data_IF_977824946722
#
_entry.id   IF_977824946722
#
_cell.length_a   1.000
_cell.length_b   1.000
_cell.length_c   1.000
_cell.angle_alpha   90.00
_cell.angle_beta   90.00
_cell.angle_gamma   90.00
#
_symmetry.space_group_name_H-M   'P 1'
#
loop_
_entity.id
_entity.type
_entity.pdbx_description
1 polymer ?
#
# COMPACT_ATOMS: atom_id res chain seq x y z
N UNK A 1 -5.60 -13.40 21.26
CA UNK A 1 -6.71 -12.74 21.81
C UNK A 1 -6.47 -11.49 21.75
N UNK A 2 -8.02 -10.29 21.81
CA UNK A 2 -7.58 -9.04 21.83
C UNK A 2 -7.10 -8.51 23.64
N UNK A 3 -6.71 -7.54 23.51
CA UNK A 3 -6.11 -6.57 24.75
C UNK A 3 -6.48 -5.53 24.52
N UNK A 4 -7.29 -4.90 25.87
CA UNK A 4 -7.95 -3.86 25.98
C UNK A 4 -7.66 -3.05 27.12
N UNK A 5 -7.32 -1.97 27.39
CA UNK A 5 -6.94 -1.59 28.62
C UNK A 5 -7.78 0.43 28.81
N UNK A 6 -8.05 0.67 30.00
CA UNK A 6 -8.57 1.94 30.16
C UNK A 6 -7.66 2.93 30.21
N UNK A 7 -7.32 4.31 29.58
CA UNK A 7 -6.64 5.46 30.09
C UNK A 7 -7.25 6.32 29.78
N UNK A 8 -6.46 7.89 30.29
CA UNK A 8 -6.90 8.92 29.93
C UNK A 8 -5.91 9.18 28.71
N UNK A 9 -6.34 10.17 27.77
CA UNK A 9 -6.03 11.31 26.75
C UNK A 9 -4.93 12.57 27.95
N UNK A 10 -4.06 12.11 27.76
CA UNK A 10 -2.84 13.22 28.57
C UNK A 10 -2.24 14.29 27.88
N UNK A 11 -1.86 14.10 26.30
CA UNK A 11 -1.64 14.97 25.31
C UNK A 11 -2.45 14.73 23.94
N UNK A 12 -2.42 15.74 23.06
CA UNK A 12 -2.67 15.32 21.66
C UNK A 12 -1.81 16.17 21.06
N UNK A 13 -1.04 15.21 19.62
CA UNK A 13 0.48 15.47 19.60
C UNK A 13 -0.14 15.64 17.58
N UNK A 14 -0.66 15.09 16.74
CA UNK A 14 -0.78 15.31 15.19
C UNK A 14 -2.15 14.86 15.45
N UNK A 15 -3.01 15.77 14.71
CA UNK A 15 -4.13 15.12 13.70
C UNK A 15 -4.12 15.77 12.47
N UNK A 16 -4.78 14.93 11.27
CA UNK A 16 -5.12 15.08 10.16
C UNK A 16 -5.90 14.41 9.29
N UNK A 17 -6.65 14.69 8.54
CA UNK A 17 -7.82 13.81 8.01
C UNK A 17 -7.57 12.27 8.49
N UNK A 18 -8.45 11.79 8.78
CA UNK A 18 -8.66 10.13 9.38
C UNK A 18 -8.01 9.96 10.39
N UNK A 19 -7.07 10.63 11.40
CA UNK A 19 -6.15 10.28 12.23
C UNK A 19 -6.03 11.25 13.09
N UNK A 20 -5.70 10.58 14.25
CA UNK A 20 -5.54 11.70 15.56
C UNK A 20 -4.18 11.22 16.37
N UNK A 21 -3.41 11.15 16.59
CA UNK A 21 -2.44 10.99 17.16
C UNK A 21 -2.13 11.46 18.83
N UNK A 22 -2.21 10.63 19.84
CA UNK A 22 -2.23 11.10 21.50
C UNK A 22 -1.23 10.59 22.24
N UNK A 23 -1.12 11.07 23.17
CA UNK A 23 -0.59 10.00 24.68
C UNK A 23 -2.05 9.75 25.44
N UNK A 24 -1.82 8.99 26.00
CA UNK A 24 -3.01 7.85 26.68
C UNK A 24 -1.79 7.57 27.70
N UNK A 25 -2.31 7.93 28.94
CA UNK A 25 -1.89 7.30 30.59
C UNK A 25 -2.71 5.98 30.72
N UNK A 26 -2.34 4.75 30.74
CA UNK A 26 -2.78 3.49 30.87
C UNK A 26 -2.36 3.25 32.63
N UNK A 27 -1.68 4.32 33.37
CA UNK A 27 -1.55 3.96 34.71
C UNK A 27 -0.44 3.23 34.63
N UNK A 28 0.77 3.72 33.59
CA UNK A 28 1.98 3.30 34.51
C UNK A 28 3.16 4.42 33.30
N UNK A 29 2.36 5.53 32.71
CA UNK A 29 2.61 7.02 32.76
C UNK A 29 2.11 6.54 30.96
N UNK A 30 2.57 7.84 30.16
CA UNK A 30 1.81 8.74 28.43
C UNK A 30 2.32 6.37 27.86
N UNK A 31 1.63 6.34 27.17
CA UNK A 31 1.88 5.61 25.95
C UNK A 31 1.34 6.13 24.71
N UNK A 32 1.75 5.77 23.55
CA UNK A 32 1.16 6.45 22.30
C UNK A 32 0.66 5.56 21.86
N UNK A 33 -0.67 6.56 21.32
CA UNK A 33 -2.08 6.07 20.66
C UNK A 33 -2.83 6.66 19.87
N UNK A 34 -3.11 5.77 18.65
CA UNK A 34 -4.21 6.80 17.66
C UNK A 34 -5.39 6.26 17.85
N UNK A 35 -5.97 7.92 17.38
CA UNK A 35 -7.69 7.72 17.32
C UNK A 35 -8.19 7.49 15.95
N UNK A 36 -9.05 6.26 15.34
CA UNK A 36 -9.68 6.71 13.42
C UNK A 36 -11.24 7.55 14.00
N UNK A 37 -10.89 8.97 13.99
CA UNK A 37 -12.51 9.94 14.48
C UNK A 37 -13.44 9.44 13.18
N UNK A 38 -13.20 8.61 12.13
CA UNK A 38 -14.40 7.98 11.37
C UNK A 38 -15.07 7.15 12.06
N UNK A 39 -14.16 5.89 12.88
CA UNK A 39 -15.00 5.13 13.77
C UNK A 39 -15.68 5.25 15.04
N UNK A 40 -14.68 6.38 15.44
CA UNK A 40 -14.94 6.78 17.06
C UNK A 40 -15.02 7.88 17.29
N UNK A 41 -14.74 9.08 16.50
CA UNK A 41 -15.27 9.97 16.95
C UNK A 41 -14.02 10.67 17.70
N UNK A 42 -13.62 12.04 17.11
CA UNK A 42 -12.55 12.53 17.47
C UNK A 42 -12.43 12.68 19.27
N UNK A 43 -10.80 12.58 19.49
CA UNK A 43 -10.31 12.36 21.17
C UNK A 43 -10.09 14.05 21.66
N UNK A 44 -10.33 13.88 23.01
CA UNK A 44 -10.07 15.76 23.74
C UNK A 44 -9.03 15.07 24.83
N UNK A 45 -8.34 15.90 25.09
CA UNK A 45 -7.86 16.54 26.01
C UNK A 45 -8.62 16.09 27.60
N UNK A 46 -8.05 15.07 28.48
CA UNK A 46 -8.91 14.12 29.46
C UNK A 46 -9.73 13.24 29.02
N UNK A 47 -10.20 13.17 28.13
CA UNK A 47 -10.90 12.16 27.57
C UNK A 47 -10.24 10.57 28.39
N UNK A 48 -11.72 9.77 29.01
CA UNK A 48 -11.29 8.57 29.27
C UNK A 48 -11.47 7.56 27.89
N UNK A 49 -10.39 6.88 27.50
CA UNK A 49 -10.61 5.74 26.15
C UNK A 49 -10.28 4.51 26.37
N UNK A 50 -11.08 3.59 26.04
CA UNK A 50 -10.74 2.05 25.54
C UNK A 50 -9.50 2.07 24.26
N UNK A 51 -8.11 1.60 24.85
CA UNK A 51 -7.18 1.09 23.78
C UNK A 51 -6.81 -0.25 23.62
N UNK A 52 -7.23 -0.69 22.58
CA UNK A 52 -6.77 -1.84 22.14
C UNK A 52 -4.97 -1.34 22.08
N UNK A 53 -4.53 -2.74 23.31
CA UNK A 53 -2.93 -2.76 23.37
C UNK A 53 -2.23 -4.06 22.70
N UNK A 54 -3.41 -4.76 22.01
CA UNK A 54 -2.47 -5.70 21.43
C UNK A 54 -1.35 -6.20 20.82
N UNK A 55 -1.21 -5.20 19.44
CA UNK A 55 -0.28 -5.15 18.70
C UNK A 55 1.38 -4.99 19.55
N UNK A 56 1.16 -3.88 20.41
CA UNK A 56 2.32 -3.65 21.49
C UNK A 56 2.65 -4.61 22.05
N UNK A 57 1.87 -5.07 23.00
CA UNK A 57 2.31 -6.31 23.94
C UNK A 57 2.63 -7.37 23.33
N UNK A 58 2.41 -7.70 21.97
CA UNK A 58 2.92 -8.74 21.30
C UNK A 58 4.65 -8.12 20.38
N UNK A 59 4.93 -6.58 20.63
CA UNK A 59 6.19 -6.38 20.27
C UNK A 59 5.83 -6.12 18.44
N UNK A 60 4.67 -6.21 17.94
CA UNK A 60 4.54 -6.29 16.63
C UNK A 60 5.58 -4.72 16.34
N UNK A 61 5.36 -4.67 14.94
CA UNK A 61 5.98 -3.73 14.35
C UNK A 61 5.02 -2.21 13.76
N UNK A 62 4.80 -1.86 15.23
CA UNK A 62 3.53 -0.86 15.27
C UNK A 62 3.79 0.48 15.18
N UNK A 63 5.36 0.44 15.39
CA UNK A 63 6.14 1.72 15.56
C UNK A 63 5.68 1.79 17.20
N UNK A 64 5.43 1.18 18.36
CA UNK A 64 4.78 1.27 19.92
C UNK A 64 3.29 2.11 19.85
N UNK A 65 2.64 2.15 18.68
CA UNK A 65 1.47 2.71 19.05
C UNK A 65 0.01 1.61 19.46
N UNK A 66 -0.31 2.24 20.05
CA UNK A 66 -1.80 1.23 20.65
C UNK A 66 -2.99 1.85 19.48
N UNK A 67 -3.95 1.78 19.79
CA UNK A 67 -5.57 1.65 19.04
C UNK A 67 -6.37 2.46 19.66
N UNK A 68 -6.99 3.66 19.46
CA UNK A 68 -8.07 3.96 20.61
C UNK A 68 -9.25 3.10 19.60
N UNK A 69 -10.05 2.13 20.75
CA UNK A 69 -11.11 1.57 20.61
C UNK A 69 -12.42 2.48 20.51
N UNK A 70 -12.92 2.94 21.64
CA UNK A 70 -13.72 3.87 21.98
C UNK A 70 -13.19 4.61 23.15
N UNK A 71 -14.28 6.10 23.07
CA UNK A 71 -14.17 7.03 24.02
C UNK A 71 -15.68 6.66 25.03
N UNK A 72 -14.85 6.98 26.12
CA UNK A 72 -15.87 6.47 27.68
C UNK A 72 -16.55 8.10 27.63
N UNK A 73 -16.25 9.18 27.06
CA UNK A 73 -16.88 10.26 27.43
C UNK A 73 -18.55 10.99 26.50
N UNK A 74 -18.11 9.82 25.86
CA UNK A 74 -20.02 9.39 24.42
C UNK A 74 -20.88 8.10 25.23
N UNK A 75 -22.26 8.85 24.88
CA UNK A 75 -22.91 7.21 25.21
C UNK A 75 -23.12 7.14 23.62
N UNK A 76 -22.82 7.56 22.54
CA UNK A 76 -22.88 7.78 21.37
C UNK A 76 -22.23 7.88 20.21
N UNK A 77 -21.85 7.54 19.00
CA UNK A 77 -21.18 8.21 18.28
C UNK A 77 -22.21 7.81 16.66
N UNK A 78 -22.57 8.82 16.02
CA UNK A 78 -23.01 8.27 14.39
C UNK A 78 -22.85 9.71 13.52
N UNK A 79 -22.06 8.57 13.03
CA UNK A 79 -21.81 9.46 11.17
C UNK A 79 -22.69 9.08 10.07
N UNK A 80 -23.29 9.75 9.11
CA UNK A 80 -24.39 8.85 8.13
C UNK A 80 -23.02 8.63 7.18
N UNK A 81 -23.06 7.60 6.72
CA UNK A 81 -22.13 7.42 5.36
C UNK A 81 -23.06 7.33 4.56
N UNK A 82 -22.56 7.82 3.16
CA UNK A 82 -23.28 8.35 2.13
C UNK A 82 -23.91 6.90 1.28
N UNK A 83 -23.79 5.59 1.79
CA UNK A 83 -23.96 4.60 1.25
C UNK A 83 -24.52 3.68 1.60
N UNK A 84 -24.45 2.07 1.26
CA UNK A 84 -24.88 1.07 2.32
C UNK A 84 -23.29 -0.35 1.99
N UNK A 85 -22.75 0.26 1.52
CA UNK A 85 -21.30 -0.79 1.66
C UNK A 85 -20.92 -0.74 3.22
N UNK A 86 -20.51 -1.49 3.78
CA UNK A 86 -20.03 -1.67 4.90
C UNK A 86 -18.56 -2.41 5.35
N UNK A 87 -17.45 -1.81 5.50
CA UNK A 87 -16.27 -2.42 5.62
C UNK A 87 -15.93 -2.70 6.99
N UNK A 88 -15.33 -3.38 7.57
CA UNK A 88 -15.27 -4.28 8.87
C UNK A 88 -16.02 -4.96 9.42
N UNK A 89 -16.78 -5.65 8.57
CA UNK A 89 -18.33 -6.05 8.23
C UNK A 89 -17.99 -7.37 9.37
N UNK A 90 -19.39 -7.16 10.20
CA UNK A 90 -19.66 -8.32 11.39
C UNK A 90 -18.17 -8.32 12.60
N UNK A 91 -18.14 -7.30 12.66
CA UNK A 91 -16.94 -6.55 13.68
C UNK A 91 -17.73 -5.37 14.16
N UNK A 92 -17.46 -5.16 15.82
CA UNK A 92 -17.44 -3.64 16.52
C UNK A 92 -16.70 -2.10 15.73
N UNK A 93 -16.17 -2.69 14.69
CA UNK A 93 -15.94 -1.50 13.97
C UNK A 93 -16.30 -1.28 12.24
N UNK A 94 -17.48 -1.78 12.19
CA UNK A 94 -18.07 -1.58 11.26
C UNK A 94 -18.59 -0.44 10.80
N UNK A 95 -18.62 0.23 9.20
CA UNK A 95 -18.94 1.32 8.93
C UNK A 95 -18.97 1.27 7.57
N UNK A 96 -20.26 2.45 7.10
CA UNK A 96 -20.50 2.51 6.04
C UNK A 96 -19.59 3.58 5.42
N UNK A 97 -19.13 3.18 4.19
CA UNK A 97 -17.70 4.22 3.47
C UNK A 97 -18.00 4.74 2.15
N UNK A 98 -19.81 4.12 2.28
CA UNK A 98 -19.86 5.09 0.67
C UNK A 98 -18.72 4.43 -1.16
N UNK A 99 -19.28 3.18 -1.14
CA UNK A 99 -18.22 2.92 -2.21
C UNK A 99 -18.77 3.73 -3.10
N UNK A 100 -18.12 3.92 -4.56
CA UNK A 100 -17.66 4.69 -5.34
C UNK A 100 -19.25 4.37 -6.71
N UNK A 101 -19.29 2.80 -6.19
CA UNK A 101 -20.01 1.91 -7.39
C UNK A 101 -21.54 2.34 -7.04
N UNK A 102 -21.95 2.77 -5.78
CA UNK A 102 -23.10 3.12 -5.16
C UNK A 102 -23.56 4.02 -5.91
N UNK A 103 -22.68 5.61 -6.29
CA UNK A 103 -22.87 6.69 -6.47
C UNK A 103 -22.64 7.03 -7.95
N UNK A 104 -21.50 6.24 -8.74
CA UNK A 104 -21.19 7.19 -9.78
C UNK A 104 -21.37 5.57 -10.66
N UNK A 105 -22.94 6.53 -11.57
CA UNK A 105 -23.30 5.65 -12.67
C UNK A 105 -22.19 5.07 -13.71
N UNK A 106 -21.03 5.67 -14.13
CA UNK A 106 -20.15 5.78 -15.23
C UNK A 106 -19.83 4.60 -14.56
N UNK A 107 -19.87 4.18 -13.34
CA UNK A 107 -19.14 2.62 -13.35
C UNK A 107 -19.58 1.26 -13.97
N UNK A 108 -21.36 1.57 -14.08
CA UNK A 108 -22.06 0.64 -13.85
C UNK A 108 -21.84 -0.38 -15.07
N UNK A 109 -21.58 -0.17 -16.08
CA UNK A 109 -21.45 -0.96 -17.56
C UNK A 109 -19.92 -1.41 -17.81
N UNK A 110 -18.88 -0.48 -16.63
CA UNK A 110 -17.28 -0.59 -17.27
C UNK A 110 -16.99 -2.32 -16.76
N UNK A 111 -16.27 -2.59 -18.13
CA UNK A 111 -15.41 -3.79 -17.87
C UNK A 111 -14.07 -3.94 -18.58
N UNK A 112 -13.34 -2.39 -18.81
CA UNK A 112 -12.45 -2.67 -19.10
C UNK A 112 -11.46 -1.17 -18.67
N UNK A 113 -10.21 -1.49 -18.12
CA UNK A 113 -9.60 0.01 -17.79
C UNK A 113 -8.74 0.84 -18.99
N UNK A 114 -9.24 0.33 -20.25
CA UNK A 114 -8.61 1.18 -21.67
C UNK A 114 -6.97 0.67 -21.43
N UNK A 115 -6.02 -0.08 -21.44
CA UNK A 115 -4.66 -0.39 -21.41
C UNK A 115 -3.99 0.66 -20.43
N UNK A 116 -5.00 1.27 -19.49
CA UNK A 116 -4.13 1.67 -18.17
C UNK A 116 -2.74 0.84 -17.40
N UNK A 117 -2.18 1.22 -17.51
CA UNK A 117 -0.73 0.15 -16.62
C UNK A 117 -1.03 -0.02 -15.07
N UNK A 118 -0.72 -0.88 -14.82
CA UNK A 118 -1.18 -1.02 -13.26
C UNK A 118 0.25 -1.77 -12.84
N UNK A 119 0.74 -1.17 -12.10
CA UNK A 119 2.29 -1.35 -11.03
C UNK A 119 1.64 -2.45 -9.88
N UNK A 120 2.00 -3.45 -9.95
CA UNK A 120 1.58 -4.40 -8.68
C UNK A 120 2.73 -4.71 -7.88
N UNK A 121 2.67 -4.00 -6.52
CA UNK A 121 3.92 -4.51 -5.43
C UNK A 121 3.69 -5.26 -4.19
N UNK A 122 4.54 -5.60 -3.64
CA UNK A 122 3.84 -6.46 -2.79
C UNK A 122 4.67 -5.48 -1.34
N UNK A 123 5.24 -4.53 -1.28
CA UNK A 123 5.56 -4.11 0.05
C UNK A 123 5.22 -2.45 -0.20
N UNK A 124 4.56 -1.73 0.74
CA UNK A 124 3.93 -0.13 1.15
C UNK A 124 5.19 0.91 0.79
N UNK A 125 6.40 0.00 1.32
CA UNK A 125 7.54 1.04 0.96
C UNK A 125 8.87 1.35 -0.18
N UNK A 126 7.97 0.62 -1.01
CA UNK A 126 7.78 0.31 -2.43
C UNK A 126 7.26 1.65 -3.74
N UNK A 127 5.77 2.19 -2.70
CA UNK A 127 5.02 2.52 -3.65
C UNK A 127 5.85 4.26 -4.01
N UNK A 128 6.54 4.58 -3.05
CA UNK A 128 7.69 6.10 -3.58
C UNK A 128 8.51 6.05 -4.28
N UNK A 129 9.15 5.08 -4.65
CA UNK A 129 9.79 5.03 -5.73
C UNK A 129 9.22 4.82 -7.16
N UNK A 130 8.00 3.79 -6.99
CA UNK A 130 7.03 3.73 -8.41
C UNK A 130 6.66 5.26 -8.55
N UNK A 131 6.23 6.08 -7.64
CA UNK A 131 5.60 7.01 -7.78
C UNK A 131 6.50 8.06 -8.38
N UNK A 132 7.81 8.19 -7.64
CA UNK A 132 8.71 8.89 -7.86
C UNK A 132 9.51 9.12 -9.48
N UNK A 133 9.56 7.55 -10.22
CA UNK A 133 10.10 7.60 -11.09
C UNK A 133 9.17 7.61 -12.26
N UNK A 134 7.62 7.30 -12.25
CA UNK A 134 6.73 7.86 -12.87
C UNK A 134 6.66 9.21 -12.92
N UNK A 135 6.63 9.90 -12.26
CA UNK A 135 6.54 11.16 -12.13
C UNK A 135 7.53 12.22 -12.74
N UNK A 136 8.67 11.72 -12.50
CA UNK A 136 10.16 11.78 -13.17
C UNK A 136 10.22 11.58 -14.81
N UNK A 137 9.40 10.25 -15.26
CA UNK A 137 9.45 10.60 -16.68
C UNK A 137 8.19 10.90 -16.81
N UNK A 138 6.70 11.49 -16.63
CA UNK A 138 5.77 11.98 -16.85
C UNK A 138 5.22 13.27 -16.06
N UNK A 139 6.17 14.16 -16.48
CA UNK A 139 5.23 15.08 -15.37
C UNK A 139 4.58 15.66 -15.38
N UNK A 140 3.41 15.43 -15.90
CA UNK A 140 2.14 16.00 -16.08
C UNK A 140 1.14 14.63 -16.28
N UNK A 141 1.59 13.81 -15.89
CA UNK A 141 0.72 11.91 -15.84
C UNK A 141 -0.14 11.74 -14.60
N UNK A 142 -1.01 11.22 -14.78
CA UNK A 142 -1.84 11.43 -13.33
C UNK A 142 -1.83 9.90 -13.17
N UNK A 143 -1.26 9.92 -11.37
CA UNK A 143 -0.99 8.61 -11.00
C UNK A 143 -1.90 8.06 -9.80
N UNK A 144 -2.73 6.84 -10.07
CA UNK A 144 -3.70 6.83 -8.80
C UNK A 144 -2.95 5.53 -8.05
N UNK A 145 -3.03 5.78 -6.30
CA UNK A 145 -2.84 4.62 -5.60
C UNK A 145 -3.63 3.60 -5.08
N UNK A 146 -3.84 2.82 -5.22
CA UNK A 146 -5.11 1.51 -4.91
C UNK A 146 -4.28 0.50 -4.17
N UNK A 147 -4.88 1.29 -2.72
CA UNK A 147 -4.99 0.33 -1.07
C UNK A 147 -5.46 -1.06 -1.14
N UNK A 148 -4.89 -2.09 -1.14
CA UNK A 148 -5.66 -3.02 -0.80
C UNK A 148 -6.07 -3.38 0.98
N UNK A 149 -6.45 -4.39 1.61
CA UNK A 149 -6.68 -4.87 2.63
C UNK A 149 -6.17 -6.13 3.20
N UNK A 150 -4.46 -6.26 2.08
CA UNK A 150 -3.71 -7.40 2.37
C UNK A 150 -2.96 -6.72 3.94
N UNK A 151 -3.11 -5.39 4.36
CA UNK A 151 -2.53 -5.23 5.45
C UNK A 151 -3.31 -4.38 6.88
N UNK A 152 -2.31 -2.95 6.91
CA UNK A 152 -2.81 -2.23 7.83
C UNK A 152 -4.12 -1.45 7.42
N UNK A 153 -5.72 -1.86 7.74
CA UNK A 153 -6.64 -0.87 6.68
C UNK A 153 -6.73 0.60 6.43
N UNK A 154 -6.62 1.02 7.58
CA UNK A 154 -6.91 2.60 7.65
C UNK A 154 -6.00 3.44 6.43
N UNK A 155 -6.01 3.76 5.54
CA UNK A 155 -5.14 4.36 5.21
C UNK A 155 -4.52 5.84 5.49
N UNK A 156 -5.11 6.68 6.43
CA UNK A 156 -4.79 7.71 7.07
C UNK A 156 -3.41 6.69 7.95
N UNK A 157 -3.07 5.79 8.72
CA UNK A 157 -1.84 5.63 9.08
C UNK A 157 -0.81 5.68 8.71
N UNK A 158 -0.67 5.80 7.66
CA UNK A 158 0.98 5.91 6.37
C UNK A 158 0.73 7.11 6.41
N UNK A 159 1.81 7.88 6.60
CA UNK A 159 2.47 9.12 6.72
C UNK A 159 3.26 9.23 5.03
N UNK A 160 3.74 7.88 4.38
CA UNK A 160 3.91 8.36 3.52
C UNK A 160 3.01 8.39 2.86
N UNK A 161 1.52 7.92 2.47
CA UNK A 161 0.51 8.16 1.44
C UNK A 161 0.26 9.98 1.68
N UNK A 162 0.28 10.39 2.85
CA UNK A 162 0.46 11.88 3.07
C UNK A 162 1.20 12.61 2.48
N UNK A 163 2.33 12.15 2.80
CA UNK A 163 3.17 12.38 1.86
C UNK A 163 3.58 12.84 0.24
N UNK A 164 3.17 11.92 0.27
CA UNK A 164 2.80 11.37 -1.62
C UNK A 164 2.28 12.36 -2.04
N UNK A 165 0.64 12.36 -1.42
CA UNK A 165 -0.24 13.16 -1.65
C UNK A 165 -0.02 14.74 -1.69
N UNK A 166 0.52 15.34 -0.67
CA UNK A 166 0.85 16.70 -0.41
C UNK A 166 1.96 16.82 -1.46
N UNK A 167 2.93 16.27 -2.00
CA UNK A 167 3.97 16.77 -2.78
C UNK A 167 3.42 16.40 -4.27
N UNK A 168 2.39 15.87 -4.46
CA UNK A 168 1.72 15.58 -5.78
C UNK A 168 2.50 14.60 -6.92
N UNK A 169 2.88 13.40 -6.12
CA UNK A 169 3.18 12.22 -6.22
C UNK A 169 2.20 11.18 -7.17
N UNK A 170 1.30 11.50 -5.89
CA UNK A 170 0.22 10.77 -5.87
C UNK A 170 -0.98 11.74 -6.32
N UNK A 171 -2.10 11.27 -7.66
CA UNK A 171 -3.07 12.31 -7.29
C UNK A 171 -4.73 11.82 -7.31
N UNK A 172 -4.73 10.55 -6.76
CA UNK A 172 -5.81 10.47 -6.53
C UNK A 172 -5.61 8.85 -5.61
N UNK A 173 -6.47 8.69 -4.52
CA UNK A 173 -6.19 7.42 -3.67
C UNK A 173 -7.40 6.97 -3.35
N UNK A 174 -7.01 5.32 -3.82
CA UNK A 174 -8.43 4.43 -3.82
C UNK A 174 -8.34 3.20 -2.79
N UNK A 175 -9.31 2.99 -1.69
CA UNK A 175 -9.06 1.71 -0.87
C UNK A 175 -10.07 0.89 -1.22
N UNK A 176 -9.77 -0.42 -1.49
CA UNK A 176 -10.70 -1.76 -1.79
C UNK A 176 -10.87 -2.84 -0.46
N UNK A 177 -11.68 -4.25 -0.77
CA UNK A 177 -12.07 -4.69 0.50
C UNK A 177 -12.19 -4.14 1.37
N UNK A 178 -11.50 -4.36 2.62
CA UNK A 178 -11.61 -3.54 3.96
C UNK A 178 -10.76 -2.48 4.30
N UNK A 179 -10.15 -1.82 3.59
CA UNK A 179 -9.02 -0.68 3.46
C UNK A 179 -9.92 0.26 3.22
N UNK A 180 -9.83 1.15 3.59
CA UNK A 180 -10.84 2.54 3.91
C UNK A 180 -9.97 3.69 4.12
N UNK A 181 -10.65 4.85 3.98
CA UNK A 181 -9.81 5.97 4.11
C UNK A 181 -9.40 6.91 2.76
N UNK A 182 -9.39 6.41 1.35
CA UNK A 182 -9.34 7.06 -0.25
C UNK A 182 -9.97 8.25 0.23
N UNK A 183 -10.10 9.08 -1.26
CA UNK A 183 -10.30 9.40 -1.53
C UNK A 183 -11.69 8.95 -2.13
N UNK A 184 -11.22 7.47 -2.62
CA UNK A 184 -12.13 7.29 -3.42
C UNK A 184 -12.29 5.40 -2.67
N UNK A 185 -13.91 4.83 -2.04
CA UNK A 185 -13.58 3.34 -1.86
C UNK A 185 -14.24 2.78 -2.27
N UNK A 186 -13.89 1.61 -2.82
CA UNK A 186 -14.43 0.36 -3.86
C UNK A 186 -14.52 -0.92 -3.20
N UNK A 187 -15.26 -1.52 -3.96
CA UNK A 187 -15.65 -2.96 -3.24
C UNK A 187 -14.39 -4.07 -3.36
N UNK A 188 -13.84 -3.76 -4.88
CA UNK A 188 -13.32 -4.72 -4.64
C UNK A 188 -11.97 -4.25 -5.86
N UNK A 189 -11.05 -4.92 -6.29
CA UNK A 189 -9.57 -4.69 -6.82
C UNK A 189 -10.04 -4.57 -8.54
N UNK A 190 -11.10 -5.02 -8.64
CA UNK A 190 -11.76 -4.70 -10.02
C UNK A 190 -12.56 -3.28 -10.32
N UNK A 191 -13.44 -3.36 -9.06
CA UNK A 191 -13.85 -1.68 -9.35
C UNK A 191 -12.82 -0.90 -8.79
N UNK A 192 -11.94 -1.29 -8.16
CA UNK A 192 -10.84 0.10 -7.72
C UNK A 192 -10.02 0.46 -8.71
N UNK A 193 -9.71 -0.58 -9.97
CA UNK A 193 -8.71 -0.44 -10.80
C UNK A 193 -10.21 0.44 -11.87
N UNK A 194 -11.37 0.16 -11.78
CA UNK A 194 -12.03 0.76 -12.80
C UNK A 194 -11.96 2.65 -12.33
N UNK A 195 -12.59 2.88 -10.57
CA UNK A 195 -12.61 3.99 -10.57
C UNK A 195 -10.96 4.75 -10.63
N UNK A 196 -10.10 3.72 -10.45
CA UNK A 196 -8.98 5.09 -11.08
C UNK A 196 -8.75 5.44 -12.60
N UNK A 197 -8.96 4.17 -13.25
CA UNK A 197 -9.08 4.83 -14.63
C UNK A 197 -10.75 5.96 -14.70
N UNK A 198 -11.64 5.12 -14.94
CA UNK A 198 -12.95 6.14 -15.34
C UNK A 198 -13.41 7.37 -14.38
N UNK A 199 -12.77 7.33 -12.92
CA UNK A 199 -13.50 8.49 -12.19
C UNK A 199 -11.93 9.51 -12.15
N UNK A 200 -10.92 9.10 -10.84
CA UNK A 200 -10.01 10.08 -10.71
C UNK A 200 -9.05 10.02 -12.49
N UNK A 201 -9.30 9.91 -13.18
CA UNK A 201 -9.33 10.04 -14.64
C UNK A 201 -7.08 9.69 -14.65
N UNK A 202 -7.14 8.76 -14.48
CA UNK A 202 -5.63 8.44 -13.79
C UNK A 202 -5.23 7.86 -15.08
N UNK A 203 -3.88 8.08 -15.51
CA UNK A 203 -2.65 7.49 -16.33
C UNK A 203 -2.29 6.27 -16.06
N UNK A 204 -1.93 5.73 -15.03
CA UNK A 204 -1.51 4.92 -14.80
C UNK A 204 -1.78 4.26 -13.25
N UNK A 205 -1.95 3.19 -12.52
CA UNK A 205 -2.01 2.99 -11.24
C UNK A 205 -0.96 2.15 -10.61
N UNK A 206 -0.44 2.26 -8.89
CA UNK A 206 0.23 1.79 -8.37
C UNK A 206 -1.06 0.79 -7.14
N UNK A 207 -1.05 -0.58 -7.30
CA UNK A 207 -1.82 -1.30 -6.36
C UNK A 207 -0.65 -1.55 -5.56
N UNK A 208 -0.68 -1.92 -4.15
CA UNK A 208 0.25 -2.05 -2.92
C UNK A 208 -0.88 -2.13 -1.83
N UNK A 209 -0.90 -3.21 -1.05
CA UNK A 209 -1.39 -3.29 0.35
C UNK A 209 -0.56 -1.72 1.40
N UNK A 210 -1.49 -1.43 2.57
CA UNK A 210 -1.34 -1.12 3.49
C UNK A 210 -0.18 -1.29 4.08
N UNK A 211 0.86 -0.54 5.36
CA UNK A 211 1.73 -0.99 6.14
C UNK A 211 1.65 -1.96 6.97
N UNK A 212 2.75 -3.06 7.10
CA UNK A 212 2.21 -4.15 8.10
C UNK A 212 2.41 -5.32 7.19
N UNK A 213 3.32 -5.92 5.81
CA UNK A 213 3.47 -7.03 5.49
C UNK A 213 3.51 -7.68 6.63
N UNK A 214 2.46 -9.26 6.21
CA UNK A 214 2.54 -10.25 7.71
C UNK A 214 3.22 -11.45 6.60
N UNK A 215 4.17 -12.00 7.17
CA UNK A 215 4.45 -13.26 6.85
C UNK A 215 5.18 -14.11 7.69
N UNK A 216 5.19 -15.49 7.64
CA UNK A 216 5.70 -16.38 8.32
C UNK A 216 6.93 -17.08 7.38
N UNK A 217 7.58 -18.12 8.08
CA UNK A 217 8.67 -18.74 7.19
C UNK A 217 8.19 -19.66 6.13
N UNK A 218 6.86 -19.76 6.03
CA UNK A 218 6.49 -20.72 4.87
C UNK A 218 6.22 -20.10 3.64
N UNK A 219 6.36 -20.87 2.95
CA UNK A 219 6.24 -20.66 1.58
C UNK A 219 5.61 -20.13 0.91
N UNK A 220 4.09 -20.10 1.39
CA UNK A 220 2.46 -19.24 1.01
C UNK A 220 1.98 -18.79 2.46
N UNK A 221 2.86 -18.41 3.11
CA UNK A 221 1.93 -17.91 4.30
C UNK A 221 2.58 -16.16 4.43
N UNK A 222 2.48 -15.97 3.48
CA UNK A 222 2.61 -14.40 3.73
C UNK A 222 1.55 -13.16 2.85
N UNK A 223 1.37 -11.87 3.47
CA UNK A 223 0.24 -11.29 2.35
C UNK A 223 0.66 -10.53 0.64
N UNK A 224 1.66 -11.08 0.46
CA UNK A 224 1.96 -10.88 -0.90
C UNK A 224 2.08 -11.13 -2.13
N UNK A 225 1.19 -12.53 -1.57
CA UNK A 225 0.41 -13.65 -2.29
C UNK A 225 -0.62 -12.79 -2.50
N UNK A 226 -0.78 -11.67 -2.53
CA UNK A 226 -1.82 -11.09 -3.32
C UNK A 226 -1.99 -10.22 -4.67
N UNK A 227 -0.76 -10.25 -4.73
CA UNK A 227 0.04 -9.55 -5.90
C UNK A 227 -0.28 -10.40 -7.51
N UNK A 228 -0.50 -11.54 -7.20
CA UNK A 228 -0.78 -12.77 -8.21
C UNK A 228 -1.97 -12.27 -9.15
N UNK A 229 -3.12 -12.66 -7.87
CA UNK A 229 -4.48 -12.61 -8.63
C UNK A 229 -4.50 -10.86 -8.66
N UNK A 230 -3.93 -9.71 -7.94
CA UNK A 230 -4.02 -8.51 -8.21
C UNK A 230 -3.40 -7.83 -10.27
N UNK A 231 -2.96 -9.09 -10.70
CA UNK A 231 -1.81 -8.83 -11.47
C UNK A 231 -3.13 -9.42 -12.49
N UNK A 232 -3.57 -10.34 -12.52
CA UNK A 232 -4.75 -11.25 -13.24
C UNK A 232 -5.72 -10.22 -13.16
N UNK A 233 -6.09 -9.41 -12.34
CA UNK A 233 -7.09 -8.59 -12.25
C UNK A 233 -6.60 -7.51 -13.31
N UNK A 234 -5.97 -6.98 -13.38
CA UNK A 234 -5.57 -5.95 -14.11
C UNK A 234 -5.43 -6.19 -15.74
N UNK A 235 -5.32 -7.36 -15.57
CA UNK A 235 -4.98 -8.09 -17.44
C UNK A 235 -6.33 -8.33 -17.74
N UNK A 236 -7.00 -9.06 -16.89
CA UNK A 236 -8.55 -9.49 -17.37
C UNK A 236 -9.23 -7.97 -17.79
N UNK A 237 -8.97 -6.68 -17.13
CA UNK A 237 -9.64 -5.59 -17.57
C UNK A 237 -9.30 -5.10 -18.40
N UNK A 238 -8.29 -5.44 -19.38
CA UNK A 238 -7.74 -5.27 -20.40
C UNK A 238 -6.64 -3.84 -20.33
N UNK A 239 -6.03 -3.94 -19.04
CA UNK A 239 -5.19 -3.10 -18.54
C UNK A 239 -3.21 -3.73 -18.78
N UNK A 240 -2.42 -2.54 -18.79
CA UNK A 240 -1.15 -3.56 -19.03
C UNK A 240 -0.56 -3.81 -17.20
N UNK A 241 -0.88 -4.85 -17.26
CA UNK A 241 -0.07 -5.53 -15.71
C UNK A 241 1.47 -5.33 -15.75
N UNK A 242 1.87 -5.11 -14.90
CA UNK A 242 3.24 -5.15 -14.42
C UNK A 242 3.80 -5.10 -13.17
N UNK A 243 4.40 -6.04 -12.26
CA UNK A 243 4.82 -6.67 -11.65
C UNK A 243 6.18 -6.13 -11.26
N UNK A 244 6.07 -5.40 -10.08
CA UNK A 244 7.17 -5.05 -9.14
C UNK A 244 8.12 -5.69 -8.42
N UNK A 245 9.11 -6.40 -8.73
CA UNK A 245 9.96 -6.94 -7.88
C UNK A 245 10.35 -6.67 -6.54
N UNK A 246 10.00 -7.25 -5.49
CA UNK A 246 11.02 -7.18 -4.49
C UNK A 246 12.34 -7.84 -4.66
N UNK A 247 13.88 -6.96 -4.43
CA UNK A 247 15.01 -7.07 -4.85
C UNK A 247 15.56 -6.78 -3.58
N UNK A 248 16.63 -7.41 -3.04
CA UNK A 248 17.47 -6.77 -2.02
C UNK A 248 18.71 -7.18 -1.75
N UNK A 249 20.03 -6.65 -0.89
CA UNK A 249 21.09 -7.09 -1.20
C UNK A 249 21.76 -6.88 0.13
N UNK A 250 20.60 -6.56 0.77
CA UNK A 250 20.83 -6.22 2.17
C UNK A 250 20.06 -6.79 3.57
N UNK A 251 18.96 -7.75 2.90
CA UNK A 251 18.48 -7.86 4.05
C UNK A 251 19.27 -9.38 4.39
N UNK A 252 19.02 -9.53 5.96
CA UNK A 252 20.14 -10.59 6.45
C UNK A 252 19.12 -12.12 6.65
N UNK A 253 18.30 -12.36 5.51
CA UNK A 253 17.41 -13.55 5.76
C UNK A 253 17.74 -13.88 4.22
N UNK A 254 18.25 -15.07 4.15
CA UNK A 254 18.88 -15.70 2.61
C UNK A 254 17.67 -15.34 1.53
N UNK A 255 16.41 -16.02 2.33
CA UNK A 255 15.44 -16.50 1.24
C UNK A 255 14.77 -14.62 0.78
N UNK A 256 15.46 -13.88 0.96
CA UNK A 256 14.87 -12.29 0.43
C UNK A 256 16.54 -11.94 0.43
N UNK A 257 17.41 -12.64 -0.26
CA UNK A 257 18.68 -12.40 -0.66
C UNK A 257 18.34 -12.24 -2.27
N UNK A 258 18.90 -11.53 -3.22
CA UNK A 258 18.40 -10.90 -4.58
C UNK A 258 17.07 -10.98 -4.92
N UNK A 259 16.85 -11.90 -5.99
CA UNK A 259 15.23 -11.80 -5.63
C UNK A 259 14.42 -12.65 -4.38
N UNK A 260 13.44 -11.46 -4.41
CA UNK A 260 12.90 -12.50 -2.90
C UNK A 260 11.99 -13.27 -3.21
N UNK A 261 11.73 -14.43 -2.22
CA UNK A 261 11.01 -15.42 -2.30
C UNK A 261 9.61 -15.34 -2.72
N UNK A 262 8.85 -13.86 -1.94
CA UNK A 262 7.21 -13.25 -2.08
C UNK A 262 7.42 -12.93 -3.69
N UNK A 263 8.07 -12.34 -3.93
CA UNK A 263 7.90 -11.54 -5.70
C UNK A 263 8.45 -13.39 -6.71
N UNK A 264 9.12 -14.28 -6.37
CA UNK A 264 8.76 -15.41 -7.09
C UNK A 264 8.25 -16.33 -7.09
N UNK A 265 7.17 -16.67 -5.57
CA UNK A 265 6.46 -17.23 -5.32
C UNK A 265 4.99 -16.76 -5.83
N UNK A 266 4.85 -15.40 -5.55
CA UNK A 266 3.43 -14.86 -5.87
C UNK A 266 3.90 -14.74 -7.90
N UNK A 267 4.83 -14.55 -8.56
CA UNK A 267 4.60 -14.42 -9.95
C UNK A 267 4.73 -16.20 -10.51
N UNK A 268 5.10 -16.68 -9.93
CA UNK A 268 5.19 -18.50 -9.96
C UNK A 268 4.16 -18.97 -10.28
N UNK A 269 3.04 -18.95 -8.95
CA UNK A 269 1.97 -19.40 -8.88
C UNK A 269 1.07 -18.96 -8.48
N UNK A 270 0.75 -17.83 -8.03
CA UNK A 270 -0.32 -17.02 -7.63
C UNK A 270 -0.90 -16.28 -9.06
N UNK A 271 0.34 -15.78 -9.71
CA UNK A 271 -0.04 -15.25 -11.27
C UNK A 271 -0.57 -16.17 -12.21
N UNK A 272 -1.48 -15.60 -13.47
CA UNK A 272 -1.79 -16.91 -14.24
C UNK A 272 -1.38 -16.15 -15.47
N UNK A 273 -1.81 -15.33 -15.68
CA UNK A 273 -1.54 -14.31 -17.26
C UNK A 273 0.30 -14.18 -17.23
N UNK A 274 0.26 -14.19 -18.38
CA UNK A 274 1.58 -13.08 -18.82
C UNK A 274 1.29 -11.43 -18.42
N UNK A 275 2.46 -11.70 -17.80
CA UNK A 275 2.79 -10.16 -17.57
C UNK A 275 3.73 -9.18 -17.67
N UNK A 276 4.13 -8.06 -17.67
CA UNK A 276 5.61 -7.36 -17.82
C UNK A 276 5.84 -7.86 -16.39
N UNK A 277 7.07 -8.06 -16.34
CA UNK A 277 8.32 -8.13 -15.28
C UNK A 277 9.41 -6.63 -15.42
N UNK A 278 9.53 -5.82 -14.39
CA UNK A 278 10.09 -4.51 -14.70
C UNK A 278 11.45 -5.11 -13.45
N UNK A 279 12.27 -5.31 -15.14
CA UNK A 279 14.01 -5.82 -14.33
C UNK A 279 14.63 -4.66 -13.98
N UNK A 280 15.38 -4.10 -12.83
CA UNK A 280 16.04 -3.21 -12.47
C UNK A 280 17.54 -3.00 -13.35
N UNK A 281 18.10 -1.82 -13.85
CA UNK A 281 19.31 -1.98 -13.73
C UNK A 281 20.34 -1.67 -12.79
N UNK A 282 20.68 -2.47 -12.48
CA UNK A 282 21.84 -2.98 -10.90
C UNK A 282 23.26 -2.95 -11.13
N UNK A 283 23.96 -2.76 -10.15
CA UNK A 283 25.67 -3.00 -10.71
C UNK A 283 25.65 -4.68 -11.16
N UNK A 284 26.75 -4.80 -11.78
CA UNK A 284 27.30 -6.08 -12.74
C UNK A 284 26.51 -7.36 -12.17
N UNK A 285 27.32 -7.51 -10.68
CA UNK A 285 27.19 -8.69 -9.85
C UNK A 285 25.83 -9.01 -9.25
N UNK A 286 25.42 -7.85 -9.25
CA UNK A 286 23.96 -7.93 -8.92
C UNK A 286 22.84 -8.25 -9.59
N UNK A 287 23.34 -7.52 -10.77
CA UNK A 287 22.12 -7.98 -12.38
C UNK A 287 22.37 -9.05 -12.68
N UNK A 288 23.45 -10.14 -12.68
CA UNK A 288 24.02 -11.57 -12.78
C UNK A 288 22.93 -12.00 -11.29
N UNK A 289 22.99 -11.87 -10.61
CA UNK A 289 21.97 -12.49 -9.33
C UNK A 289 20.55 -12.67 -9.63
N UNK A 290 20.42 -11.51 -9.83
CA UNK A 290 19.12 -11.35 -10.17
C UNK A 290 18.53 -12.16 -11.37
N UNK A 291 19.43 -11.85 -12.23
CA UNK A 291 18.87 -12.55 -13.78
C UNK A 291 19.02 -14.23 -13.43
N UNK A 292 19.86 -14.93 -12.43
CA UNK A 292 20.00 -16.31 -12.23
C UNK A 292 18.40 -16.85 -11.60
N UNK A 293 18.56 -15.90 -10.50
CA UNK A 293 17.39 -15.93 -9.41
C UNK A 293 15.94 -16.21 -10.03
N UNK A 294 15.78 -15.24 -11.11
CA UNK A 294 14.47 -14.85 -12.49
C UNK A 294 14.08 -16.33 -12.77
N UNK A 295 15.25 -16.90 -13.34
CA UNK A 295 15.47 -18.38 -14.25
C UNK A 295 15.35 -19.39 -13.70
N UNK A 296 16.05 -19.79 -12.48
CA UNK A 296 15.65 -20.43 -11.38
C UNK A 296 14.28 -20.66 -10.93
N UNK A 297 13.71 -19.23 -11.04
CA UNK A 297 12.18 -19.76 -9.99
C UNK A 297 11.15 -19.31 -11.74
N UNK A 298 11.71 -19.56 -12.84
CA UNK A 298 10.75 -19.75 -13.86
C UNK A 298 10.31 -18.49 -14.75
N UNK A 299 10.49 -17.61 -13.73
CA UNK A 299 10.09 -16.47 -14.53
C UNK A 299 9.89 -15.96 -15.49
N UNK A 300 11.02 -15.74 -16.17
CA UNK A 300 11.32 -16.06 -17.61
C UNK A 300 10.72 -16.38 -18.45
N UNK A 301 10.38 -17.69 -18.50
CA UNK A 301 9.51 -18.99 -18.86
C UNK A 301 7.72 -18.56 -19.26
N UNK A 302 7.48 -17.69 -17.95
CA UNK A 302 6.14 -17.47 -17.94
C UNK A 302 5.46 -15.87 -18.31
N UNK A 303 6.16 -15.10 -18.09
CA UNK A 303 6.03 -13.60 -18.22
C UNK A 303 7.89 -12.92 -18.87
N UNK A 304 7.26 -11.72 -19.49
CA UNK A 304 7.78 -10.72 -20.11
C UNK A 304 8.83 -9.74 -19.02
N UNK A 305 10.00 -10.46 -19.30
CA UNK A 305 11.11 -9.70 -18.73
C UNK A 305 11.25 -8.47 -19.48
N UNK A 306 10.99 -6.99 -18.69
CA UNK A 306 11.57 -5.61 -19.88
C UNK A 306 12.80 -5.52 -18.58
N UNK A 307 13.84 -5.27 -19.09
CA UNK A 307 15.03 -4.49 -18.64
C UNK A 307 15.07 -3.16 -18.84
N UNK A 308 15.05 -2.18 -17.51
CA UNK A 308 14.43 -1.05 -17.44
C UNK A 308 15.41 0.24 -17.37
N UNK A 309 15.54 0.71 -18.01
CA UNK A 309 17.07 1.92 -17.18
C UNK A 309 15.79 3.18 -16.53
N UNK A 310 15.93 2.82 -15.31
CA UNK A 310 15.06 4.25 -13.98
C UNK A 310 16.48 4.58 -13.66
N UNK A 311 15.84 5.96 -13.64
CA UNK A 311 16.83 6.96 -12.47
C UNK A 311 17.44 6.49 -11.56
N UNK A 312 18.12 7.21 -10.71
CA UNK A 312 19.31 6.57 -9.49
C UNK A 312 18.29 6.88 -8.89
N UNK A 313 17.79 5.69 -7.59
CA UNK A 313 16.80 6.30 -6.78
C UNK A 313 17.21 7.05 -5.91
N UNK A 314 18.25 6.87 -5.28
CA UNK A 314 18.53 8.06 -4.10
C UNK A 314 18.77 9.57 -4.49
N UNK A 315 18.67 9.99 -5.90
CA UNK A 315 18.94 11.26 -6.46
C UNK A 315 17.14 11.81 -6.76
N UNK A 316 16.63 10.32 -6.94
CA UNK A 316 15.07 10.78 -7.24
C UNK A 316 14.18 10.71 -6.28
N UNK A 317 14.94 10.51 -5.26
CA UNK A 317 14.44 10.58 -3.69
C UNK A 317 14.49 11.99 -3.35
N UNK A 318 16.18 12.50 -3.39
CA UNK A 318 16.26 14.20 -3.21
C UNK A 318 15.89 14.74 -3.66
N UNK A 319 15.27 14.42 -4.82
CA UNK A 319 14.41 15.50 -6.23
C UNK A 319 13.61 15.79 -5.60
N UNK A 320 12.71 14.94 -4.87
CA UNK A 320 11.36 15.18 -4.50
C UNK A 320 10.99 14.73 -2.95
N UNK A 321 12.37 15.12 -1.66
CA UNK A 321 12.48 15.52 -0.90
C UNK A 321 12.09 14.13 0.19
N UNK A 322 12.23 13.20 -0.45
CA UNK A 322 11.48 11.96 0.28
C UNK A 322 12.64 11.35 0.84
N UNK A 323 12.20 10.91 2.55
CA UNK A 323 13.03 9.74 3.18
C UNK A 323 12.19 8.80 3.23
N UNK A 324 12.95 8.12 2.70
CA UNK A 324 12.64 6.92 2.61
C UNK A 324 12.70 5.45 3.89
N UNK A 325 12.30 4.86 3.98
CA UNK A 325 12.72 3.33 4.79
C UNK A 325 12.34 2.35 4.69
N UNK A 326 12.48 1.22 4.69
CA UNK A 326 11.99 -0.40 3.98
C UNK A 326 12.46 -1.06 5.41
N UNK A 327 11.55 -1.82 6.46
CA UNK A 327 12.41 -2.90 7.28
C UNK A 327 13.03 -2.13 8.59
N UNK A 328 12.82 -0.59 8.51
CA UNK A 328 13.67 0.18 9.38
C UNK A 328 15.25 0.58 9.03
N UNK A 329 16.02 -0.01 8.08
CA UNK A 329 16.63 0.53 6.94
C UNK A 329 16.55 1.73 5.80
N UNK A 330 17.44 2.77 6.27
CA UNK A 330 17.26 3.89 4.99
C UNK A 330 17.64 3.40 3.91
N UNK A 331 16.72 4.05 2.58
CA UNK A 331 17.08 3.72 1.11
C UNK A 331 18.19 3.51 0.56
N UNK A 332 19.53 3.90 1.43
CA UNK A 332 21.08 3.89 1.02
C UNK A 332 21.41 2.76 1.31
N UNK A 333 21.10 2.31 2.14
CA UNK A 333 21.71 0.91 2.70
C UNK A 333 20.76 -0.25 1.91
N UNK A 334 19.38 -0.50 1.40
CA UNK A 334 18.97 -1.34 0.21
C UNK A 334 19.04 -0.75 -1.13
N UNK A 335 19.31 0.11 -2.08
CA UNK A 335 19.03 0.33 -2.88
C UNK A 335 18.71 0.09 -3.70
N UNK A 336 18.53 -1.28 -4.24
CA UNK A 336 17.93 -2.44 -5.15
C UNK A 336 16.71 -2.87 -4.70
N UNK A 337 16.00 -2.59 -3.39
CA UNK A 337 14.90 -2.55 -3.30
C UNK A 337 13.87 -1.30 -3.99
N UNK A 338 14.66 -0.52 -3.97
CA UNK A 338 13.67 1.13 -4.40
C UNK A 338 13.92 1.48 -6.24
N UNK A 339 15.31 0.62 -6.47
CA UNK A 339 15.83 0.63 -7.94
C UNK A 339 14.91 0.02 -8.64
N UNK A 340 14.52 -1.15 -8.19
CA UNK A 340 13.66 -1.98 -8.60
C UNK A 340 12.08 -1.13 -8.73
N UNK A 341 11.86 -0.71 -7.55
CA UNK A 341 10.31 0.02 -7.53
C UNK A 341 10.04 1.00 -8.53
N UNK A 342 11.70 1.82 -8.65
CA UNK A 342 11.98 3.03 -9.27
C UNK A 342 11.50 2.10 -11.16
N UNK A 343 12.31 1.10 -11.58
CA UNK A 343 11.98 0.49 -12.41
C UNK A 343 10.60 0.51 -12.87
N UNK A 344 9.69 -0.54 -12.08
CA UNK A 344 8.25 -0.78 -12.66
C UNK A 344 7.44 0.37 -12.70
N UNK A 345 7.94 1.82 -12.15
CA UNK A 345 7.55 3.21 -12.67
C UNK A 345 7.56 3.93 -13.60
N UNK A 346 8.73 3.53 -14.31
CA UNK A 346 9.68 3.84 -15.11
C UNK A 346 8.96 3.13 -16.38
N UNK A 347 8.52 2.39 -16.08
CA UNK A 347 8.03 1.11 -17.34
C UNK A 347 6.33 1.40 -17.26
N UNK A 348 5.91 1.66 -16.32
CA UNK A 348 4.72 2.02 -16.08
C UNK A 348 4.31 3.35 -17.24
N UNK A 349 5.31 4.35 -16.71
CA UNK A 349 5.43 6.00 -17.76
C UNK A 349 5.69 5.73 -19.10
N UNK A 350 6.61 4.50 -19.88
CA UNK A 350 6.69 4.28 -21.04
C UNK A 350 5.37 3.75 -21.82
N UNK A 351 4.67 2.74 -20.99
CA UNK A 351 3.41 2.48 -21.15
C UNK A 351 1.91 3.07 -21.45
N UNK A 352 2.17 4.40 -20.48
CA UNK A 352 0.70 5.37 -20.94
C UNK A 352 0.37 5.52 -22.42
N UNK A 353 1.15 5.39 -23.28
CA UNK A 353 0.64 5.86 -24.73
C UNK A 353 0.73 4.53 -25.74
N UNK A 354 1.41 3.27 -25.10
CA UNK A 354 1.46 2.46 -25.85
C UNK A 354 0.51 1.29 -25.85
N UNK A 355 -0.56 1.57 -25.25
CA UNK A 355 -1.45 0.47 -25.19
C UNK A 355 -2.56 0.34 -26.21
#
# INVERSE_FOLDING_TARGET
MPSYRTGEVVKLLEARRGLQRVEVDLGQGPERAYALPQLTGPVELGDRVVVNTTAVELGLGTGGWHVVHWNLERDHWSEAGPGHIIKGRYTSIQSDVGSAEEHLEALAEVESIDGMPVVVAALHSQLPAVAAAFRAARPHGRLAYVMTDGAGLPMALSDLVATLCVTGLVDATITCGHAFGGDYEAVSIYSALAVARHVAGADAAVVVMGPGIVGTNTRLGFSGMEVGPILDAAHALGGVAIACLRVSFADGRDRHLGLSHHSATALRLATRERVLVAVPQLPAEQAVRLRDDLVAAGIDRRHDLCDVPAPEVLELFARFGLAITSMGRPAAADPALFQAAAAAGTLAAERVDGG
#
